data_IF_359573166355
#
_entry.id   IF_359573166355
#
_cell.length_a   1.000
_cell.length_b   1.000
_cell.length_c   1.000
_cell.angle_alpha   90.00
_cell.angle_beta   90.00
_cell.angle_gamma   90.00
#
_symmetry.space_group_name_H-M   'P 1'
#
loop_
_entity.id
_entity.type
_entity.pdbx_description
1 polymer ?
#
# COMPACT_ATOMS: atom_id res chain seq x y z
N UNK A 1 25.48 7.34 -34.66
CA UNK A 1 25.94 7.46 -33.29
C UNK A 1 24.87 6.85 -32.40
N UNK A 2 25.08 5.96 -31.24
CA UNK A 2 24.24 5.71 -30.44
C UNK A 2 23.86 6.81 -29.45
N UNK A 3 22.69 6.97 -29.08
CA UNK A 3 22.05 7.24 -27.72
C UNK A 3 21.08 6.45 -27.39
N UNK A 4 21.39 5.18 -26.45
CA UNK A 4 20.69 4.81 -25.65
C UNK A 4 19.93 6.18 -24.55
N UNK A 5 18.69 5.36 -23.43
CA UNK A 5 18.21 5.21 -22.33
C UNK A 5 17.34 6.59 -22.22
N UNK A 6 16.37 5.94 -22.25
CA UNK A 6 15.42 6.27 -21.03
C UNK A 6 13.81 5.07 -20.94
N UNK A 7 13.89 4.01 -20.99
CA UNK A 7 12.69 3.38 -20.80
C UNK A 7 12.27 3.67 -19.71
N UNK A 8 11.25 5.03 -19.57
CA UNK A 8 10.45 5.34 -18.24
C UNK A 8 8.95 4.33 -18.33
N UNK A 9 9.57 3.64 -18.29
CA UNK A 9 8.55 2.22 -17.90
C UNK A 9 8.64 2.71 -16.30
N UNK A 10 7.49 3.93 -15.95
CA UNK A 10 7.38 4.23 -14.85
C UNK A 10 6.06 3.40 -14.61
N UNK A 11 6.12 2.46 -13.47
CA UNK A 11 4.97 1.64 -13.24
C UNK A 11 4.02 2.42 -12.53
N UNK A 12 2.89 2.22 -13.07
CA UNK A 12 1.52 2.62 -12.51
C UNK A 12 1.66 3.44 -11.42
N UNK A 13 1.93 4.78 -10.83
CA UNK A 13 1.48 4.97 -9.33
C UNK A 13 -0.15 4.39 -9.09
N UNK A 14 0.37 3.41 -7.94
CA UNK A 14 -0.32 2.90 -7.45
C UNK A 14 -1.18 3.85 -6.40
N UNK A 15 -2.52 4.02 -6.28
CA UNK A 15 -3.42 4.74 -5.15
C UNK A 15 -3.23 3.41 -3.60
N UNK A 16 -3.33 4.05 -2.81
CA UNK A 16 -3.08 3.47 -1.49
C UNK A 16 -3.48 3.58 -0.59
N UNK A 17 -3.39 3.56 0.71
CA UNK A 17 -3.94 3.85 2.12
C UNK A 17 -3.37 3.37 3.39
N UNK A 18 -3.49 3.23 4.26
CA UNK A 18 -2.91 3.18 5.42
C UNK A 18 -3.95 2.42 6.59
N UNK A 19 -3.94 1.11 6.88
CA UNK A 19 -4.81 0.67 7.90
C UNK A 19 -3.57 -0.40 9.09
N UNK A 20 -4.47 -0.53 9.55
CA UNK A 20 -4.45 -1.08 11.47
C UNK A 20 -4.79 -3.20 11.31
N UNK A 21 -3.90 -3.77 11.13
CA UNK A 21 -3.65 -5.14 11.29
C UNK A 21 -3.03 -6.11 11.38
N UNK A 22 -3.12 -7.10 12.05
CA UNK A 22 -2.06 -7.99 13.40
C UNK A 22 -1.36 -6.62 14.18
N UNK A 23 -0.40 -6.86 14.28
CA UNK A 23 0.64 -6.09 15.36
C UNK A 23 1.51 -4.40 14.80
N UNK A 24 0.44 -4.30 13.33
CA UNK A 24 1.25 -2.80 12.80
C UNK A 24 0.02 -2.17 12.36
N UNK A 25 0.66 -1.01 11.55
CA UNK A 25 0.07 -0.31 10.80
C UNK A 25 0.69 -0.73 9.00
N UNK A 26 -0.10 -0.57 7.88
CA UNK A 26 0.36 -1.04 6.54
C UNK A 26 -0.25 -0.78 5.64
N UNK A 27 0.18 -0.44 4.57
CA UNK A 27 -0.18 0.07 3.13
C UNK A 27 -0.75 -1.01 2.95
N UNK A 28 -1.75 -1.03 1.79
CA UNK A 28 -2.74 -1.61 0.88
C UNK A 28 -3.38 -0.96 -0.27
N UNK A 29 -2.97 -1.44 -1.54
CA UNK A 29 -3.47 -0.52 -2.64
C UNK A 29 -4.88 -0.48 -2.73
N UNK A 30 -5.30 0.08 -3.28
CA UNK A 30 -6.99 0.29 -4.11
C UNK A 30 -7.46 -1.06 -4.65
N UNK A 31 -6.04 -1.27 -5.47
CA UNK A 31 -6.77 -2.32 -6.64
C UNK A 31 -6.94 -3.46 -5.80
N UNK A 32 -6.44 -4.11 -4.46
CA UNK A 32 -6.37 -5.06 -3.65
C UNK A 32 -7.79 -4.86 -3.67
N UNK A 33 -8.31 -4.06 -2.96
CA UNK A 33 -9.43 -3.52 -1.77
C UNK A 33 -10.79 -3.77 -2.75
N UNK A 34 -10.80 -3.15 -4.32
CA UNK A 34 -11.77 -3.86 -5.09
C UNK A 34 -12.29 -5.18 -5.44
N UNK A 35 -11.17 -6.04 -5.23
CA UNK A 35 -11.77 -7.52 -5.41
C UNK A 35 -12.64 -8.02 -3.93
N UNK A 36 -13.67 -7.53 -4.16
CA UNK A 36 -14.61 -8.73 -3.06
C UNK A 36 -14.34 -9.94 -2.93
N UNK A 37 -14.52 -10.30 -1.59
CA UNK A 37 -14.02 -11.63 -1.50
C UNK A 37 -11.90 -12.10 -1.29
N UNK A 38 -11.45 -11.45 -1.68
CA UNK A 38 -10.20 -12.00 -1.88
C UNK A 38 -9.40 -11.73 -0.51
N UNK A 39 -8.40 -12.05 0.05
CA UNK A 39 -7.28 -11.99 1.08
C UNK A 39 -6.78 -10.87 0.60
N UNK A 40 -6.75 -9.60 1.06
CA UNK A 40 -5.91 -8.24 1.26
C UNK A 40 -4.45 -8.55 1.26
N UNK A 41 -3.24 -8.26 0.41
CA UNK A 41 -2.15 -8.19 0.50
C UNK A 41 -1.51 -6.83 0.85
N UNK A 42 -1.16 -6.42 1.81
CA UNK A 42 0.07 -5.35 1.98
C UNK A 42 0.83 -5.48 1.32
N UNK A 43 1.54 -3.73 1.15
CA UNK A 43 2.85 -3.40 0.20
C UNK A 43 3.95 -4.72 0.80
N UNK A 44 4.05 -4.63 2.30
CA UNK A 44 5.05 -5.97 3.05
C UNK A 44 4.80 -7.33 2.77
N UNK A 45 3.77 -7.81 1.79
CA UNK A 45 3.09 -9.22 1.25
C UNK A 45 2.49 -9.61 2.65
N UNK A 46 2.30 -8.83 3.63
CA UNK A 46 1.37 -9.78 4.73
C UNK A 46 0.10 -9.90 4.08
N UNK A 47 -0.51 -10.70 4.60
CA UNK A 47 -1.79 -11.06 4.20
C UNK A 47 -2.81 -10.86 5.73
N UNK A 48 -3.86 -10.55 4.71
CA UNK A 48 -5.10 -9.83 5.80
C UNK A 48 -6.59 -10.28 4.81
N UNK A 49 -7.56 -10.70 5.68
CA UNK A 49 -9.23 -10.54 5.71
C UNK A 49 -9.67 -9.43 6.11
N UNK A 50 -10.72 -9.05 5.31
CA UNK A 50 -11.18 -7.75 5.46
C UNK A 50 -11.95 -7.52 6.27
N UNK A 51 -12.41 -8.42 7.35
CA UNK A 51 -12.58 -8.46 8.36
C UNK A 51 -11.61 -8.16 9.68
N UNK A 52 -10.24 -8.37 9.48
CA UNK A 52 -9.16 -8.14 10.48
C UNK A 52 -8.84 -6.45 10.39
N UNK A 53 -9.34 -6.14 8.94
CA UNK A 53 -8.39 -4.44 9.09
C UNK A 53 -9.58 -3.44 9.61
N UNK A 54 -8.95 -2.57 10.25
CA UNK A 54 -9.13 -1.33 11.04
C UNK A 54 -8.66 -0.05 10.82
N UNK A 55 -9.04 1.10 11.19
CA UNK A 55 -8.72 2.26 10.94
C UNK A 55 -7.02 2.54 11.62
N UNK A 56 -5.85 3.08 11.14
CA UNK A 56 -5.10 3.61 11.59
C UNK A 56 -5.40 3.74 13.44
N UNK A 57 -4.22 3.08 13.78
CA UNK A 57 -4.35 3.83 15.46
C UNK A 57 -2.36 3.70 15.69
N UNK A 58 -2.48 3.17 17.43
CA UNK A 58 -1.43 3.73 17.88
C UNK A 58 -0.49 2.50 17.47
N UNK A 59 -0.52 1.75 17.08
CA UNK A 59 0.37 0.16 16.26
C UNK A 59 1.67 1.13 15.80
N UNK A 60 2.62 0.54 15.75
CA UNK A 60 4.11 0.78 14.96
C UNK A 60 3.57 0.53 13.49
N UNK A 61 4.06 1.24 12.65
CA UNK A 61 4.26 1.35 11.61
C UNK A 61 5.31 0.19 10.81
N UNK A 62 4.76 -0.66 9.98
CA UNK A 62 5.34 -1.90 9.31
C UNK A 62 6.67 -0.64 8.47
N UNK A 63 7.90 -1.00 8.89
CA UNK A 63 9.12 -0.61 8.32
C UNK A 63 9.24 -0.53 6.38
N UNK A 64 8.81 -1.57 6.00
CA UNK A 64 8.71 -2.21 4.92
C UNK A 64 7.56 -1.09 4.15
N UNK A 65 5.94 -1.20 4.62
CA UNK A 65 5.36 -0.27 3.75
C UNK A 65 5.80 1.11 3.95
N UNK A 66 6.46 1.66 5.54
CA UNK A 66 6.75 3.20 5.38
C UNK A 66 8.09 3.52 4.29
N UNK A 67 9.12 2.09 4.08
CA UNK A 67 9.61 2.72 3.23
C UNK A 67 9.14 2.96 1.53
N UNK A 68 8.40 1.84 1.07
CA UNK A 68 7.29 1.74 0.18
C UNK A 68 6.78 3.44 -0.13
N UNK A 69 6.35 3.53 0.88
CA UNK A 69 5.14 4.79 0.95
C UNK A 69 6.12 6.22 0.53
N UNK A 70 8.03 5.84 1.09
CA UNK A 70 8.44 7.00 0.99
C UNK A 70 9.11 7.23 -0.54
N UNK A 71 8.76 5.91 -1.36
CA UNK A 71 9.53 5.75 -2.57
C UNK A 71 9.24 6.46 -3.60
N UNK A 72 7.87 7.11 -3.71
CA UNK A 72 7.33 8.06 -4.77
C UNK A 72 6.60 7.19 -5.28
N UNK A 73 6.43 5.99 -5.09
CA UNK A 73 5.91 4.89 -6.66
C UNK A 73 4.62 4.91 -6.22
N UNK A 74 3.79 4.93 -4.85
CA UNK A 74 2.35 5.07 -4.50
C UNK A 74 1.94 6.17 -4.20
N UNK A 75 0.82 6.53 -4.39
CA UNK A 75 0.39 7.61 -3.96
C UNK A 75 -0.77 7.33 -2.81
N UNK A 76 -0.39 7.39 -1.47
CA UNK A 76 -1.27 8.02 -0.48
C UNK A 76 -2.88 8.47 -0.28
N UNK A 77 -4.03 7.58 -0.57
CA UNK A 77 -5.38 8.29 -0.43
C UNK A 77 -5.43 8.31 0.92
N UNK A 78 -5.60 9.86 1.41
CA UNK A 78 -5.91 10.19 2.47
C UNK A 78 -7.75 10.07 2.82
N UNK A 79 -7.39 8.75 3.37
CA UNK A 79 -8.90 8.29 3.91
C UNK A 79 -9.31 8.84 5.26
N UNK A 80 -10.30 10.26 5.40
CA UNK A 80 -10.55 10.66 6.45
C UNK A 80 -12.03 9.63 6.74
N UNK A 81 -11.84 8.46 7.75
CA UNK A 81 -12.55 7.65 8.25
C UNK A 81 -12.78 8.75 9.15
N UNK A 82 -14.34 9.20 8.85
CA UNK A 82 -15.53 9.98 10.41
C UNK A 82 -16.06 9.30 11.50
#
# INVERSE_FOLDING_TARGET
MAQSSADDSGEPIKSAYWTAFGYQNHVITEEDVRTEGQTLIALCGVMAEPEDLSPVDDRPTCSVCAAEARSGRIVLAFRDVR
#
